data_IF_268166033468
#
_entry.id   IF_268166033468
#
_cell.length_a   1.000
_cell.length_b   1.000
_cell.length_c   1.000
_cell.angle_alpha   90.00
_cell.angle_beta   90.00
_cell.angle_gamma   90.00
#
_symmetry.space_group_name_H-M   'P 1'
#
loop_
_entity.id
_entity.type
_entity.pdbx_description
1 polymer ?
#
# COMPACT_ATOMS: atom_id res chain seq x y z
N UNK A 1 24.17 10.21 3.91
CA UNK A 1 24.98 10.20 2.71
C UNK A 1 23.53 11.42 2.16
N UNK A 2 23.90 12.53 1.39
CA UNK A 2 22.57 13.21 0.24
C UNK A 2 23.27 12.71 -0.79
N UNK A 3 22.18 12.22 -1.61
CA UNK A 3 22.35 11.90 -3.17
C UNK A 3 21.30 12.71 -3.88
N UNK A 4 21.91 13.51 -5.18
CA UNK A 4 21.29 14.44 -5.50
C UNK A 4 20.64 13.33 -7.01
N UNK A 5 19.60 13.41 -7.19
CA UNK A 5 18.66 12.94 -8.53
C UNK A 5 18.67 14.40 -9.38
N UNK A 6 19.22 14.68 -10.87
CA UNK A 6 18.75 15.32 -11.82
C UNK A 6 17.69 14.98 -13.03
N UNK A 7 16.52 15.43 -12.93
CA UNK A 7 16.02 14.74 -14.10
C UNK A 7 15.89 16.21 -15.35
N UNK A 8 16.43 15.39 -17.14
CA UNK A 8 16.39 16.60 -17.79
C UNK A 8 14.77 15.97 -18.66
N UNK A 9 14.45 16.91 -19.21
CA UNK A 9 13.59 17.07 -20.36
C UNK A 9 11.77 16.70 -19.54
N UNK A 10 11.73 17.16 -17.97
CA UNK A 10 10.57 16.78 -17.47
C UNK A 10 9.44 17.54 -18.43
N UNK A 11 8.12 16.76 -18.41
CA UNK A 11 7.04 17.64 -19.21
C UNK A 11 6.87 19.05 -18.43
N UNK A 12 6.53 19.75 -18.57
CA UNK A 12 5.85 21.22 -17.66
C UNK A 12 4.50 20.72 -17.07
N UNK A 13 3.28 19.89 -17.91
CA UNK A 13 2.17 19.05 -16.96
C UNK A 13 2.70 17.98 -15.80
N UNK A 14 3.35 17.37 -16.23
CA UNK A 14 4.33 16.71 -14.81
C UNK A 14 4.70 17.72 -14.03
N UNK A 15 5.53 18.35 -14.15
CA UNK A 15 6.11 18.99 -13.00
C UNK A 15 4.84 19.53 -12.66
N UNK A 16 3.93 20.63 -13.03
CA UNK A 16 2.86 20.66 -12.13
C UNK A 16 2.21 20.46 -11.77
N UNK A 17 2.00 18.97 -11.77
CA UNK A 17 1.20 18.30 -11.36
C UNK A 17 2.17 18.00 -9.97
N UNK A 18 3.52 17.46 -9.77
CA UNK A 18 4.33 17.39 -8.82
C UNK A 18 4.07 18.86 -8.00
N UNK A 19 4.22 19.87 -7.94
CA UNK A 19 4.21 20.89 -7.48
C UNK A 19 2.84 20.82 -6.42
N UNK A 20 1.56 20.62 -7.18
CA UNK A 20 0.34 20.71 -7.05
C UNK A 20 -0.12 19.98 -5.63
N UNK A 21 0.89 18.59 -6.12
CA UNK A 21 0.67 17.23 -5.04
C UNK A 21 1.95 17.58 -3.71
N UNK A 22 2.86 18.47 -3.95
CA UNK A 22 3.74 18.70 -3.11
C UNK A 22 2.71 19.78 -2.13
N UNK A 23 2.36 20.57 -3.24
CA UNK A 23 1.68 21.77 -1.87
C UNK A 23 0.49 21.17 -1.12
N UNK A 24 -0.10 20.66 -1.31
CA UNK A 24 -1.08 19.63 -1.12
C UNK A 24 -0.54 18.52 0.55
N UNK A 25 0.64 18.07 0.14
CA UNK A 25 1.07 17.47 1.37
C UNK A 25 1.73 18.17 1.94
N UNK A 26 1.95 19.73 1.70
CA UNK A 26 2.58 20.46 2.83
C UNK A 26 4.35 19.71 2.46
N UNK A 27 4.54 19.75 1.61
CA UNK A 27 5.76 19.34 1.09
C UNK A 27 6.70 20.49 -0.05
N UNK A 28 8.02 19.61 -0.05
CA UNK A 28 9.06 20.37 -1.09
C UNK A 28 8.75 19.54 -2.26
N UNK A 29 8.83 19.88 -3.43
CA UNK A 29 8.76 18.86 -4.59
C UNK A 29 9.83 17.52 -4.46
N UNK A 30 11.17 17.89 -4.15
CA UNK A 30 11.80 17.31 -3.79
C UNK A 30 11.44 16.33 -2.88
N UNK A 31 11.48 16.48 -1.72
CA UNK A 31 10.46 15.52 -0.60
C UNK A 31 9.10 14.88 -1.06
N UNK A 32 8.98 15.43 -2.04
CA UNK A 32 7.16 14.92 -2.67
C UNK A 32 7.73 13.57 -3.78
N UNK A 33 8.98 14.05 -4.60
CA UNK A 33 9.69 12.91 -5.49
C UNK A 33 10.40 12.27 -4.99
N UNK A 34 11.46 12.16 -3.86
CA UNK A 34 11.48 11.32 -2.87
C UNK A 34 10.17 9.99 -2.17
N UNK A 35 9.30 10.81 -2.00
CA UNK A 35 8.31 9.86 -1.49
C UNK A 35 7.74 9.03 -2.22
N UNK A 36 7.46 9.77 -3.51
CA UNK A 36 6.89 8.81 -4.81
C UNK A 36 8.08 7.93 -5.08
N UNK A 37 9.15 7.87 -4.86
CA UNK A 37 10.23 7.09 -5.58
C UNK A 37 10.06 5.75 -4.30
N UNK A 38 10.39 6.25 -3.33
CA UNK A 38 9.84 5.44 -2.08
C UNK A 38 9.05 4.33 -2.14
N UNK A 39 8.10 5.27 -2.27
CA UNK A 39 6.44 3.79 -2.66
C UNK A 39 6.53 2.95 -3.79
N UNK A 40 6.82 3.49 -4.87
CA UNK A 40 7.10 3.27 -6.14
C UNK A 40 8.08 2.00 -5.99
N UNK A 41 9.21 1.54 -5.06
CA UNK A 41 10.44 1.02 -4.56
C UNK A 41 9.93 0.24 -3.84
N UNK A 42 9.22 0.87 -2.67
CA UNK A 42 9.05 -0.53 -1.63
C UNK A 42 7.92 -1.37 -2.62
N UNK A 43 8.56 -2.72 -2.25
CA UNK A 43 7.98 -3.59 -3.37
C UNK A 43 7.02 -4.37 -1.98
N UNK A 44 5.76 -4.70 -2.91
CA UNK A 44 4.56 -4.77 -1.90
C UNK A 44 4.63 -5.71 -1.32
N UNK A 45 4.70 -5.56 0.06
CA UNK A 45 4.91 -6.19 1.87
C UNK A 45 3.77 -7.69 1.20
N UNK A 46 4.50 -9.00 0.72
CA UNK A 46 3.63 -10.11 0.47
C UNK A 46 3.10 -10.45 1.88
N UNK A 47 1.93 -10.05 1.62
CA UNK A 47 0.38 -10.13 2.39
C UNK A 47 0.75 -11.52 3.08
N UNK A 48 1.09 -12.24 4.21
CA UNK A 48 0.82 -13.62 3.92
C UNK A 48 -0.44 -13.80 5.18
N UNK A 49 -1.23 -15.10 4.75
CA UNK A 49 -1.93 -15.31 5.92
C UNK A 49 -2.09 -15.25 7.34
N UNK A 50 -0.25 -15.82 7.52
CA UNK A 50 -0.20 -15.59 8.57
C UNK A 50 -0.34 -14.50 9.45
N UNK A 51 -0.18 -13.64 9.28
CA UNK A 51 -0.52 -12.31 9.67
C UNK A 51 -1.67 -12.11 10.10
N UNK A 52 -2.96 -13.16 9.65
CA UNK A 52 -4.40 -12.96 10.05
C UNK A 52 -4.81 -13.75 11.36
N UNK A 53 -3.05 -14.80 11.64
CA UNK A 53 -3.30 -15.12 12.95
C UNK A 53 -3.46 -14.60 13.69
N UNK A 54 -5.06 -14.94 14.55
CA UNK A 54 -5.28 -14.27 15.89
C UNK A 54 -6.11 -13.21 16.22
N UNK A 55 -6.07 -12.74 14.40
CA UNK A 55 -7.06 -11.46 14.34
C UNK A 55 -8.41 -11.86 14.46
N UNK A 56 -8.94 -13.20 14.11
CA UNK A 56 -9.98 -13.62 14.00
C UNK A 56 -11.20 -14.33 15.34
N UNK A 57 -9.43 -14.47 16.49
CA UNK A 57 -9.94 -15.36 17.85
C UNK A 57 -11.40 -14.69 18.52
N UNK A 58 -11.64 -13.41 18.17
CA UNK A 58 -12.57 -12.84 19.09
C UNK A 58 -13.87 -13.28 18.30
N UNK A 59 -13.99 -12.97 16.95
CA UNK A 59 -15.26 -13.16 16.28
C UNK A 59 -15.63 -14.45 16.18
N UNK A 60 -14.74 -15.88 16.55
CA UNK A 60 -14.65 -17.08 15.85
C UNK A 60 -15.03 -17.79 17.40
N UNK A 61 -14.95 -17.21 18.08
CA UNK A 61 -15.41 -17.71 19.72
C UNK A 61 -16.20 -18.35 19.96
N UNK A 62 -17.79 -18.14 19.35
CA UNK A 62 -19.02 -18.80 19.58
C UNK A 62 -19.18 -19.40 18.08
N UNK A 63 -18.48 -19.50 17.27
CA UNK A 63 -18.92 -19.80 15.86
C UNK A 63 -17.88 -21.30 15.46
N UNK A 64 -19.33 -22.66 15.04
CA UNK A 64 -18.46 -23.68 14.21
C UNK A 64 -17.64 -23.80 13.52
N UNK A 65 -16.84 -22.97 13.31
CA UNK A 65 -15.81 -22.89 12.20
C UNK A 65 -15.64 -24.14 11.47
N UNK A 66 -15.68 -25.20 11.25
CA UNK A 66 -15.63 -26.70 10.88
C UNK A 66 -17.50 -26.27 10.03
N UNK A 67 -18.29 -26.04 10.69
CA UNK A 67 -19.60 -26.07 9.76
C UNK A 67 -19.67 -25.21 8.89
N UNK A 68 -18.80 -24.12 9.07
CA UNK A 68 -18.86 -22.78 8.83
C UNK A 68 -17.83 -23.04 7.01
N UNK A 69 -16.75 -23.66 7.58
CA UNK A 69 -16.13 -24.01 6.50
C UNK A 69 -16.45 -24.93 5.53
N UNK A 70 -17.13 -26.09 6.18
CA UNK A 70 -17.92 -26.92 5.53
C UNK A 70 -19.03 -26.19 4.45
N UNK A 71 -20.12 -25.25 4.82
CA UNK A 71 -21.18 -24.68 4.07
C UNK A 71 -20.59 -24.34 3.48
N UNK A 72 -19.37 -23.41 3.16
CA UNK A 72 -18.69 -22.34 1.76
C UNK A 72 -17.97 -23.44 1.16
N UNK A 73 -17.86 -24.74 1.75
CA UNK A 73 -17.11 -25.62 -0.03
C UNK A 73 -18.03 -25.81 -0.59
N UNK A 74 -19.11 -26.45 -0.30
CA UNK A 74 -20.09 -27.10 -0.56
C UNK A 74 -21.02 -25.98 -1.70
N UNK A 75 -20.81 -25.04 -1.59
CA UNK A 75 -21.17 -23.68 -2.43
C UNK A 75 -20.16 -23.37 -3.47
N UNK A 76 -19.42 -23.98 -3.42
CA UNK A 76 -18.39 -23.71 -4.82
C UNK A 76 -18.12 -24.86 -5.68
N UNK A 77 -18.95 -26.27 -4.98
CA UNK A 77 -19.23 -26.89 -5.89
C UNK A 77 -20.66 -26.76 -6.82
#
# INVERSE_FOLDING_TARGET
MVATLNVKNLPDGLYRKLQARAKRQRRSVAQEVAQILSEALETPKALSILELQGLGKEHWQNVDALKHVERERSAWD
#
